data_IF_514413988305
#
_entry.id   IF_514413988305
#
_cell.length_a   1.000
_cell.length_b   1.000
_cell.length_c   1.000
_cell.angle_alpha   90.00
_cell.angle_beta   90.00
_cell.angle_gamma   90.00
#
_symmetry.space_group_name_H-M   'P 1'
#
loop_
_entity.id
_entity.type
_entity.pdbx_description
1 polymer ?
#
# COMPACT_ATOMS: atom_id res chain seq x y z
N UNK A 1 -7.29 21.85 -25.40
CA UNK A 1 -6.17 21.96 -24.48
C UNK A 1 -6.59 21.79 -22.89
N UNK A 2 -6.39 20.88 -21.85
CA UNK A 2 -7.29 20.05 -21.04
C UNK A 2 -6.26 21.34 -19.87
N UNK A 3 -7.44 22.20 -19.40
CA UNK A 3 -7.47 22.93 -18.41
C UNK A 3 -7.01 21.78 -16.92
N UNK A 4 -5.88 22.84 -16.13
CA UNK A 4 -5.58 22.02 -15.09
C UNK A 4 -6.30 22.03 -14.37
N UNK A 5 -7.38 22.34 -14.00
CA UNK A 5 -9.23 21.90 -13.49
C UNK A 5 -9.40 21.03 -13.84
N UNK A 6 -9.71 20.68 -15.44
CA UNK A 6 -10.04 19.25 -15.62
C UNK A 6 -9.56 18.06 -15.54
N UNK A 7 -8.03 18.43 -15.26
CA UNK A 7 -7.59 16.97 -14.94
C UNK A 7 -7.72 16.93 -13.81
N UNK A 8 -7.26 17.65 -12.58
CA UNK A 8 -7.82 17.12 -11.23
C UNK A 8 -8.82 16.91 -10.89
N UNK A 9 -10.23 17.32 -11.34
CA UNK A 9 -11.44 16.50 -11.50
C UNK A 9 -11.94 15.12 -12.16
N UNK A 10 -11.11 15.44 -13.02
CA UNK A 10 -11.22 13.98 -13.68
C UNK A 10 -10.42 12.80 -13.07
N UNK A 11 -8.99 13.02 -12.22
CA UNK A 11 -8.48 12.55 -11.08
C UNK A 11 -9.44 12.52 -10.26
N UNK A 12 -9.75 13.03 -9.24
CA UNK A 12 -10.64 12.84 -8.11
C UNK A 12 -11.67 11.46 -8.45
N UNK A 13 -12.96 11.66 -9.99
CA UNK A 13 -13.67 10.67 -10.01
C UNK A 13 -12.84 9.29 -10.43
N UNK A 14 -11.66 9.30 -10.83
CA UNK A 14 -11.49 8.18 -11.45
C UNK A 14 -10.86 7.42 -9.88
N UNK A 15 -10.30 8.32 -8.66
CA UNK A 15 -9.91 7.67 -7.21
C UNK A 15 -11.43 7.06 -6.57
N UNK A 16 -11.68 7.80 -6.71
CA UNK A 16 -13.90 7.58 -6.45
C UNK A 16 -14.78 6.10 -7.23
N UNK A 17 -14.30 5.90 -8.33
CA UNK A 17 -14.97 4.77 -8.98
C UNK A 17 -13.67 3.51 -8.64
N UNK A 18 -12.27 3.89 -8.69
CA UNK A 18 -11.69 2.90 -8.46
C UNK A 18 -11.47 2.29 -7.01
N UNK A 19 -11.99 2.84 -5.82
CA UNK A 19 -12.17 1.95 -4.79
C UNK A 19 -13.32 1.04 -4.40
N UNK A 20 -14.06 1.17 -5.35
CA UNK A 20 -15.42 0.05 -5.12
C UNK A 20 -14.87 -1.00 -6.42
N UNK A 21 -14.37 -1.04 -7.77
CA UNK A 21 -14.13 -1.76 -8.15
C UNK A 21 -12.54 -2.70 -8.16
N UNK A 22 -12.05 -2.84 -6.81
CA UNK A 22 -11.02 -3.37 -6.71
C UNK A 22 -11.33 -4.96 -5.54
N UNK A 23 -12.48 -4.87 -5.54
CA UNK A 23 -13.07 -6.06 -4.75
C UNK A 23 -13.14 -6.98 -5.15
N UNK A 24 -12.70 -6.77 -6.74
CA UNK A 24 -12.59 -8.24 -7.31
C UNK A 24 -11.52 -8.68 -7.56
N UNK A 25 -10.66 -8.19 -6.75
CA UNK A 25 -9.58 -8.99 -7.03
C UNK A 25 -8.81 -9.62 -5.44
N UNK A 26 -10.16 -9.74 -4.59
CA UNK A 26 -10.47 -9.83 -3.19
C UNK A 26 -10.72 -11.98 -3.55
N UNK A 27 -11.03 -12.63 -4.48
CA UNK A 27 -11.17 -13.98 -5.07
C UNK A 27 -9.57 -14.39 -5.11
N UNK A 28 -9.64 -15.44 -4.10
CA UNK A 28 -8.51 -16.58 -4.54
C UNK A 28 -8.53 -16.81 -5.75
N UNK A 29 -7.88 -16.70 -6.72
CA UNK A 29 -8.22 -16.99 -7.77
C UNK A 29 -7.26 -18.60 -7.81
N UNK A 30 -7.89 -19.72 -7.55
CA UNK A 30 -7.14 -21.23 -7.17
C UNK A 30 -6.47 -21.19 -8.57
N UNK A 31 -5.66 -20.78 -9.02
CA UNK A 31 -5.04 -21.73 -9.98
C UNK A 31 -4.52 -23.20 -9.41
N UNK A 32 -4.98 -24.05 -10.16
CA UNK A 32 -5.04 -25.40 -9.88
C UNK A 32 -3.20 -25.41 -9.95
N UNK A 33 -2.97 -26.40 -9.21
CA UNK A 33 -1.67 -26.89 -8.99
C UNK A 33 -0.48 -27.65 -10.66
N UNK A 34 -0.21 -26.85 -11.42
CA UNK A 34 0.59 -27.73 -12.32
C UNK A 34 1.87 -26.91 -11.84
N UNK A 35 2.90 -28.42 -11.36
CA UNK A 35 3.89 -28.23 -11.39
C UNK A 35 5.18 -27.53 -12.50
N UNK A 36 4.38 -26.29 -12.37
CA UNK A 36 5.61 -25.35 -13.27
C UNK A 36 6.88 -25.11 -12.23
N UNK A 37 7.67 -24.86 -12.70
CA UNK A 37 8.86 -24.42 -11.98
C UNK A 37 8.48 -23.15 -11.59
N UNK A 38 8.09 -22.63 -10.00
CA UNK A 38 7.49 -21.61 -9.57
C UNK A 38 8.22 -20.28 -10.01
N UNK A 39 7.88 -18.95 -11.34
CA UNK A 39 8.72 -18.46 -11.15
C UNK A 39 8.66 -17.13 -10.40
N UNK A 40 9.62 -17.52 -9.16
CA UNK A 40 9.57 -16.73 -7.74
C UNK A 40 10.06 -15.42 -8.20
N UNK A 41 10.55 -15.22 -9.20
CA UNK A 41 11.17 -13.81 -9.79
C UNK A 41 9.07 -13.42 -10.41
N UNK A 42 8.72 -13.49 -11.10
CA UNK A 42 7.68 -13.12 -11.40
C UNK A 42 6.32 -13.08 -10.33
N UNK A 43 6.53 -14.06 -9.70
CA UNK A 43 5.72 -14.19 -7.86
C UNK A 43 5.69 -12.82 -7.31
N UNK A 44 7.14 -12.37 -7.36
CA UNK A 44 7.40 -11.17 -5.92
C UNK A 44 7.19 -10.04 -7.12
N UNK A 45 7.43 -10.23 -8.22
CA UNK A 45 7.24 -8.87 -9.19
C UNK A 45 5.83 -8.69 -9.19
N UNK A 46 4.81 -9.86 -9.01
CA UNK A 46 3.20 -9.13 -8.65
C UNK A 46 2.84 -9.03 -7.79
N UNK A 47 3.79 -9.36 -6.81
CA UNK A 47 3.17 -8.42 -5.46
C UNK A 47 3.70 -7.86 -4.97
N UNK A 48 4.97 -7.26 -5.76
CA UNK A 48 5.11 -5.70 -6.10
C UNK A 48 4.52 -4.64 -6.88
N UNK A 49 3.88 -5.09 -8.00
CA UNK A 49 3.22 -4.56 -8.88
C UNK A 49 1.97 -4.78 -7.89
N UNK A 50 1.23 -5.55 -7.16
CA UNK A 50 -0.33 -5.08 -6.57
C UNK A 50 -0.03 -3.82 -5.59
N UNK A 51 0.63 -3.87 -4.79
CA UNK A 51 1.64 -3.10 -3.84
C UNK A 51 1.53 -1.91 -4.28
N UNK A 52 2.16 -1.82 -5.33
CA UNK A 52 2.45 -0.06 -6.25
C UNK A 52 1.39 0.20 -6.26
N UNK A 53 0.01 -0.86 -6.68
CA UNK A 53 -1.80 -0.37 -6.94
C UNK A 53 -1.87 0.46 -5.69
N UNK A 54 -1.73 -0.39 -4.52
CA UNK A 54 -2.61 0.38 -3.26
C UNK A 54 -2.05 1.47 -2.41
N UNK A 55 -0.12 1.79 -2.72
CA UNK A 55 0.40 2.74 -2.44
C UNK A 55 -0.40 4.01 -3.36
N UNK A 56 -0.25 3.83 -4.75
CA UNK A 56 -0.99 4.97 -5.32
C UNK A 56 -2.39 5.15 -5.25
N UNK A 57 -3.21 4.38 -4.73
CA UNK A 57 -4.48 5.11 -4.06
C UNK A 57 -4.29 5.40 -3.05
N UNK A 58 -3.71 4.63 -1.91
CA UNK A 58 -3.45 5.26 -0.60
C UNK A 58 -2.60 6.66 -0.88
N UNK A 59 -1.94 7.28 -1.31
CA UNK A 59 -1.19 8.24 -1.28
C UNK A 59 -2.27 9.29 -1.91
N UNK A 60 -3.30 8.88 -3.25
CA UNK A 60 -4.20 9.61 -3.77
C UNK A 60 -5.36 9.74 -2.89
N UNK A 61 -5.83 9.30 -1.59
CA UNK A 61 -6.58 9.23 -0.76
C UNK A 61 -6.00 10.00 0.72
N UNK A 62 -4.37 10.46 1.03
CA UNK A 62 -3.79 10.95 1.75
C UNK A 62 -3.79 12.24 1.65
N UNK A 63 -3.73 12.54 -0.45
CA UNK A 63 -3.56 13.83 -0.71
C UNK A 63 -5.18 14.62 -0.42
N UNK A 64 -6.11 13.78 -0.58
CA UNK A 64 -7.38 14.09 -0.36
C UNK A 64 -8.01 14.34 0.59
N UNK A 65 -7.09 13.88 1.60
CA UNK A 65 -7.24 14.09 3.52
C UNK A 65 -6.82 15.61 3.82
N UNK A 66 -5.53 15.36 2.98
CA UNK A 66 -4.76 17.07 3.42
C UNK A 66 -5.48 18.24 2.96
N UNK A 67 -5.93 17.80 1.32
CA UNK A 67 -7.00 18.90 0.63
C UNK A 67 -8.22 19.04 1.11
N UNK A 68 -8.46 18.31 1.89
CA UNK A 68 -10.26 18.39 2.69
C UNK A 68 -10.74 17.56 1.66
N UNK A 69 -10.55 16.90 0.94
CA UNK A 69 -11.84 16.19 -0.56
C UNK A 69 -12.25 14.97 0.44
N UNK A 70 -11.22 14.56 0.69
CA UNK A 70 -11.53 13.24 1.11
C UNK A 70 -11.99 13.62 3.26
N UNK A 71 -13.25 13.05 3.61
CA UNK A 71 -12.86 13.01 4.85
C UNK A 71 -12.37 12.08 5.91
N UNK A 72 -12.10 12.30 7.65
CA UNK A 72 -10.96 11.70 7.89
C UNK A 72 -11.66 10.22 8.37
N UNK A 73 -12.64 9.93 8.29
CA UNK A 73 -13.63 8.89 8.34
C UNK A 73 -13.37 7.98 7.01
N UNK A 74 -13.48 8.36 5.52
CA UNK A 74 -13.74 7.96 4.64
C UNK A 74 -12.33 7.29 4.37
N UNK A 75 -11.24 8.70 5.11
CA UNK A 75 -10.03 8.06 4.61
C UNK A 75 -9.17 6.61 5.48
N UNK A 76 -10.38 6.62 6.69
CA UNK A 76 -9.59 5.76 7.49
C UNK A 76 -10.33 4.30 7.51
N UNK A 77 -11.19 4.36 6.79
CA UNK A 77 -11.95 3.07 6.11
C UNK A 77 -11.07 3.02 4.79
N UNK A 78 -10.67 3.73 3.98
CA UNK A 78 -10.06 3.43 2.85
C UNK A 78 -8.54 2.69 3.08
N UNK A 79 -7.86 3.59 4.51
CA UNK A 79 -6.76 2.68 4.95
C UNK A 79 -6.55 1.35 5.50
N UNK A 80 -7.91 1.08 6.29
CA UNK A 80 -8.36 -0.42 6.66
C UNK A 80 -8.30 -1.46 5.23
N UNK A 81 -8.96 -1.01 4.50
CA UNK A 81 -9.10 -1.72 3.45
C UNK A 81 -7.66 -1.88 2.68
N UNK A 82 -7.17 -1.24 2.58
CA UNK A 82 -5.66 -0.80 2.05
C UNK A 82 -4.81 -1.92 3.37
N UNK A 83 -4.81 -1.84 4.07
CA UNK A 83 -4.01 -2.83 5.41
C UNK A 83 -4.85 -4.27 5.13
N UNK A 84 -5.59 -4.35 4.98
CA UNK A 84 -6.12 -5.82 4.48
C UNK A 84 -5.70 -6.84 3.61
N UNK A 85 -5.48 -5.46 2.05
CA UNK A 85 -4.78 -6.18 1.15
C UNK A 85 -3.06 -6.37 1.18
N UNK A 86 -2.63 -5.88 1.99
CA UNK A 86 -0.94 -5.83 2.22
C UNK A 86 -1.49 -7.00 3.43
N UNK A 87 -1.95 -7.18 3.95
CA UNK A 87 -2.15 -8.74 4.85
C UNK A 87 -2.25 -9.88 3.81
N UNK A 88 -2.77 -9.22 3.00
CA UNK A 88 -3.16 -10.80 2.04
C UNK A 88 -1.83 -10.75 1.14
N UNK A 89 -1.29 -9.77 0.31
CA UNK A 89 0.48 -9.95 0.08
C UNK A 89 1.12 -10.45 0.89
N UNK A 90 1.13 -9.97 2.14
CA UNK A 90 2.05 -10.80 3.41
C UNK A 90 1.53 -12.22 3.18
N UNK A 91 0.26 -12.74 3.10
CA UNK A 91 -0.04 -14.30 3.35
C UNK A 91 0.54 -14.81 2.36
N UNK A 92 0.45 -14.67 0.72
CA UNK A 92 0.65 -14.66 -0.63
C UNK A 92 2.37 -14.85 -0.14
N UNK A 93 2.98 -14.14 -0.32
CA UNK A 93 4.59 -14.32 0.04
C UNK A 93 5.16 -15.33 1.41
N UNK A 94 4.78 -15.44 2.50
CA UNK A 94 5.24 -16.27 3.30
C UNK A 94 4.09 -18.02 2.49
N UNK A 95 3.40 -18.22 1.80
CA UNK A 95 2.86 -19.31 1.76
C UNK A 95 4.05 -19.49 0.26
N UNK A 96 4.74 -18.67 -0.86
CA UNK A 96 5.44 -18.97 -1.52
C UNK A 96 6.17 -20.05 -1.28
N UNK A 97 6.91 -20.05 0.09
CA UNK A 97 8.14 -20.72 0.30
C UNK A 97 9.44 -20.79 -0.66
N UNK A 98 10.10 -19.68 -0.96
CA UNK A 98 10.59 -20.06 -1.93
C UNK A 98 12.07 -20.37 -1.71
N UNK A 99 12.93 -21.02 -2.52
CA UNK A 99 14.22 -21.62 -2.52
C UNK A 99 15.19 -20.88 -1.86
N UNK A 100 16.25 -21.38 -0.63
CA UNK A 100 17.09 -20.53 -0.50
C UNK A 100 17.99 -19.12 -0.73
N UNK A 101 18.09 -18.94 -2.53
CA UNK A 101 18.26 -18.39 -3.18
C UNK A 101 17.79 -16.98 -3.07
N UNK A 102 16.41 -17.24 -3.38
CA UNK A 102 15.11 -16.18 -3.03
C UNK A 102 15.03 -16.22 -1.68
N UNK A 103 15.34 -16.22 -0.17
CA UNK A 103 14.94 -16.15 0.51
C UNK A 103 14.94 -14.98 1.24
N UNK A 104 16.39 -14.46 1.07
CA UNK A 104 16.26 -12.71 1.59
C UNK A 104 15.72 -11.64 0.30
N UNK A 105 15.65 -11.83 -0.36
CA UNK A 105 14.58 -10.95 -1.44
C UNK A 105 13.15 -11.12 -0.99
N UNK A 106 12.71 -12.01 -0.69
CA UNK A 106 11.52 -12.27 -0.18
C UNK A 106 11.14 -11.69 1.42
N UNK A 107 12.24 -11.94 1.98
CA UNK A 107 12.17 -11.48 3.61
C UNK A 107 12.21 -10.37 3.34
N UNK A 108 13.18 -9.67 2.75
CA UNK A 108 13.42 -7.61 2.90
C UNK A 108 11.99 -7.48 2.33
N UNK A 109 11.12 -7.91 1.59
CA UNK A 109 10.20 -7.25 0.82
C UNK A 109 8.94 -7.59 1.77
N UNK A 110 8.80 -8.84 2.29
CA UNK A 110 7.79 -9.43 3.75
C UNK A 110 7.79 -8.09 4.48
N UNK A 111 9.12 -7.81 4.88
CA UNK A 111 9.46 -6.41 6.06
C UNK A 111 9.23 -4.96 5.87
N UNK A 112 9.13 -5.17 4.32
CA UNK A 112 8.65 -3.68 3.66
C UNK A 112 7.27 -4.22 3.53
N UNK A 113 6.49 -4.94 3.47
CA UNK A 113 4.91 -5.04 3.30
C UNK A 113 4.69 -4.57 5.20
N UNK A 114 5.21 -5.60 5.83
CA UNK A 114 5.19 -5.17 7.45
C UNK A 114 5.11 -3.84 7.42
N UNK A 115 6.39 -2.79 7.18
CA UNK A 115 6.56 -1.64 7.49
C UNK A 115 5.18 -0.80 6.99
N UNK A 116 4.93 -0.97 5.74
CA UNK A 116 4.23 -0.59 4.97
C UNK A 116 2.34 -0.37 6.20
N UNK A 117 2.34 -1.46 6.55
CA UNK A 117 0.76 -1.71 7.28
C UNK A 117 1.17 -0.95 8.38
N UNK A 118 2.49 -0.65 9.22
CA UNK A 118 2.69 -0.02 9.90
C UNK A 118 2.36 1.43 9.92
N UNK A 119 3.20 2.09 8.66
CA UNK A 119 2.63 3.23 7.93
C UNK A 119 0.97 3.60 7.74
N UNK A 120 0.41 2.37 7.38
CA UNK A 120 -1.08 2.89 7.45
C UNK A 120 -1.57 2.85 8.53
N UNK A 121 -1.69 2.46 9.86
CA UNK A 121 -1.74 2.03 11.08
C UNK A 121 -2.05 4.05 11.63
N UNK A 122 -0.29 4.48 11.46
CA UNK A 122 -0.56 5.85 11.90
C UNK A 122 -1.05 6.87 10.89
N UNK A 123 -1.00 6.47 9.67
CA UNK A 123 -1.79 7.41 9.13
C UNK A 123 -3.55 7.65 8.99
N UNK A 124 -3.99 6.09 9.66
CA UNK A 124 -5.26 6.44 10.45
C UNK A 124 -5.83 7.01 11.57
N UNK A 125 -4.05 7.12 12.36
CA UNK A 125 -3.70 7.84 13.81
C UNK A 125 -4.01 9.13 13.27
N UNK A 126 -2.93 9.64 12.13
CA UNK A 126 -3.11 11.36 11.89
C UNK A 126 -4.71 11.54 11.50
N UNK A 127 -5.30 10.73 10.69
CA UNK A 127 -6.60 11.14 10.05
C UNK A 127 -7.46 11.24 11.42
N UNK A 128 -7.42 10.30 12.40
CA UNK A 128 -8.50 11.02 13.74
C UNK A 128 -7.77 11.98 14.48
N UNK A 129 -6.38 12.28 14.71
CA UNK A 129 -6.07 13.95 15.17
C UNK A 129 -6.52 14.70 14.10
N UNK A 130 -6.73 14.68 13.04
CA UNK A 130 -7.56 15.86 12.40
C UNK A 130 -9.03 16.05 12.78
N UNK A 131 -9.44 14.88 12.83
CA UNK A 131 -11.30 14.62 12.87
C UNK A 131 -11.26 15.41 14.02
N UNK A 132 -10.45 15.15 15.43
CA UNK A 132 -10.38 15.15 16.89
C UNK A 132 -10.24 17.10 16.90
N UNK A 133 -9.03 17.49 15.68
CA UNK A 133 -9.20 19.00 16.02
C UNK A 133 -7.48 19.07 17.02
N UNK A 134 -6.27 17.77 16.55
CA UNK A 134 -5.81 17.92 17.43
C UNK A 134 -4.13 19.21 17.48
N UNK A 135 -3.64 19.57 17.82
CA UNK A 135 -2.61 20.80 17.93
C UNK A 135 -2.00 20.67 16.56
N UNK A 136 -1.29 21.31 16.26
CA UNK A 136 -0.32 21.48 14.96
C UNK A 136 0.69 21.06 14.84
N UNK A 137 1.48 20.94 16.52
CA UNK A 137 2.50 20.03 16.97
C UNK A 137 2.18 18.56 17.06
N UNK A 138 1.14 18.23 17.51
CA UNK A 138 0.75 16.59 17.31
C UNK A 138 0.26 15.87 15.71
N UNK A 139 -0.45 16.50 14.99
CA UNK A 139 0.00 16.41 13.51
C UNK A 139 1.08 16.45 12.85
N UNK A 140 2.30 17.53 13.14
CA UNK A 140 3.59 17.25 12.20
C UNK A 140 4.42 16.66 13.31
N UNK A 141 4.06 16.21 14.62
CA UNK A 141 4.99 15.10 14.87
C UNK A 141 4.63 13.27 14.52
N UNK A 142 3.31 13.34 14.15
CA UNK A 142 2.39 12.22 13.37
C UNK A 142 3.30 12.29 11.73
N UNK A 143 3.04 13.08 11.47
CA UNK A 143 3.36 13.47 9.63
C UNK A 143 4.93 13.27 9.66
N UNK A 144 5.78 13.07 10.53
CA UNK A 144 7.03 12.81 10.79
C UNK A 144 7.29 11.45 10.96
N UNK A 145 6.60 10.68 11.93
CA UNK A 145 6.98 9.42 12.17
C UNK A 145 6.15 8.70 10.58
N UNK A 146 5.15 8.90 10.18
CA UNK A 146 4.09 8.73 8.88
C UNK A 146 5.75 8.57 7.70
N UNK A 147 6.43 9.45 7.67
CA UNK A 147 7.32 9.93 6.64
C UNK A 147 8.50 8.81 6.81
N UNK A 148 9.03 8.42 8.00
CA UNK A 148 10.12 7.47 8.57
C UNK A 148 9.72 6.36 8.20
N UNK A 149 8.42 5.82 8.37
CA UNK A 149 7.71 4.51 8.14
C UNK A 149 7.57 4.32 6.57
N UNK A 150 7.50 5.15 5.78
CA UNK A 150 7.46 5.07 4.45
C UNK A 150 8.69 4.36 4.16
N UNK A 151 9.79 5.83 4.20
CA UNK A 151 11.61 5.73 3.97
C UNK A 151 11.60 4.30 3.83
N UNK A 152 11.27 3.48 5.81
CA UNK A 152 11.86 2.66 5.85
C UNK A 152 11.32 1.37 5.10
N UNK A 153 9.85 1.48 4.91
CA UNK A 153 9.29 0.70 3.79
C UNK A 153 10.31 0.23 2.52
N UNK A 154 10.04 1.56 1.43
CA UNK A 154 10.90 1.90 0.58
C UNK A 154 12.34 1.60 0.80
N UNK A 155 12.93 1.22 1.38
CA UNK A 155 14.29 0.75 2.01
C UNK A 155 14.28 -0.64 1.78
N UNK A 156 13.58 -1.04 2.11
CA UNK A 156 13.23 -2.09 2.39
C UNK A 156 12.93 -3.16 1.23
N UNK A 157 12.09 -2.54 0.53
CA UNK A 157 11.72 -2.82 -0.98
C UNK A 157 13.02 -2.88 -2.39
N UNK A 158 13.62 -1.82 -1.90
CA UNK A 158 14.93 -1.48 -2.80
C UNK A 158 15.94 -2.84 -2.31
N UNK A 159 15.70 -3.18 -0.99
CA UNK A 159 16.20 -4.38 -0.02
C UNK A 159 16.69 -5.54 -1.07
N UNK A 160 15.24 -5.77 -1.30
CA UNK A 160 14.26 -7.17 -2.04
C UNK A 160 15.27 -7.01 -3.28
N UNK A 161 15.13 -5.92 -4.08
CA UNK A 161 15.59 -6.41 -5.56
C UNK A 161 17.00 -6.24 -5.96
N UNK A 162 17.90 -5.83 -4.34
CA UNK A 162 18.88 -5.88 -4.63
C UNK A 162 19.64 -7.39 -4.26
N UNK A 163 18.75 -8.27 -3.69
CA UNK A 163 19.01 -9.51 -2.81
C UNK A 163 18.56 -10.56 -4.02
N UNK A 164 17.78 -10.47 -5.09
CA UNK A 164 17.37 -11.44 -6.18
C UNK A 164 18.35 -12.20 -6.96
N UNK A 165 18.92 -13.13 -6.66
CA UNK A 165 19.56 -14.03 -7.33
C UNK A 165 20.65 -13.85 -8.51
#
# INVERSE_FOLDING_TARGET
MASRKGIIVTGIILAAIGGASFMIWFLPQNHGSTFVVSDYKAELDSVKEKQSLIIADTDASMKGLSDKTVSPDNYTSQAQVASSQVSSLVTELVESNPPAEWKQSYGAYYESLKKYNDYLAETMSLANKIKSGAPQSEISDEMSKITSLKQESDTLAAKSDQARP
#
